data_IF_790843984673
#
_entry.id   IF_790843984673
#
_cell.length_a   1.000
_cell.length_b   1.000
_cell.length_c   1.000
_cell.angle_alpha   90.00
_cell.angle_beta   90.00
_cell.angle_gamma   90.00
#
_symmetry.space_group_name_H-M   'P 1'
#
loop_
_entity.id
_entity.type
_entity.pdbx_description
1 polymer ?
#
# COMPACT_ATOMS: atom_id res chain seq x y z
N UNK A 1 17.50 63.21 -47.72
CA UNK A 1 18.58 63.14 -46.47
C UNK A 1 17.40 62.29 -45.87
N UNK A 2 18.37 61.09 -45.48
CA UNK A 2 17.32 60.03 -44.68
C UNK A 2 17.77 60.22 -43.46
N UNK A 3 17.32 60.26 -42.16
CA UNK A 3 17.49 59.93 -40.68
C UNK A 3 18.24 58.60 -40.50
N UNK A 4 19.90 58.42 -39.43
CA UNK A 4 19.77 57.10 -39.25
C UNK A 4 19.12 56.48 -38.10
N UNK A 5 18.88 55.38 -37.73
CA UNK A 5 17.61 54.87 -36.51
C UNK A 5 19.28 54.25 -35.95
N UNK A 6 19.26 54.02 -34.60
CA UNK A 6 20.44 54.22 -34.21
C UNK A 6 20.15 52.66 -33.41
N UNK A 7 21.19 51.57 -33.38
CA UNK A 7 20.76 50.13 -33.11
C UNK A 7 20.60 50.37 -31.48
N UNK A 8 19.73 50.32 -31.24
CA UNK A 8 19.46 49.61 -29.97
C UNK A 8 19.73 48.01 -29.61
N UNK A 9 20.68 47.84 -28.58
CA UNK A 9 21.50 46.82 -28.24
C UNK A 9 20.09 45.82 -27.23
N UNK A 10 19.29 44.98 -28.01
CA UNK A 10 18.11 44.21 -27.01
C UNK A 10 19.07 42.80 -26.07
N UNK A 11 19.19 43.42 -25.11
CA UNK A 11 19.53 42.88 -24.23
C UNK A 11 18.18 41.07 -23.67
N UNK A 12 18.82 40.34 -24.14
CA UNK A 12 17.77 38.89 -24.27
C UNK A 12 17.64 38.87 -22.68
N UNK A 13 17.13 38.80 -21.75
CA UNK A 13 17.03 38.25 -20.33
C UNK A 13 16.27 37.03 -20.77
N UNK A 14 17.31 36.23 -20.56
CA UNK A 14 16.85 34.45 -20.37
C UNK A 14 16.30 34.70 -18.86
N UNK A 15 15.20 34.60 -18.58
CA UNK A 15 14.28 34.33 -17.41
C UNK A 15 14.48 32.66 -17.33
N UNK A 16 15.33 32.48 -16.31
CA UNK A 16 15.79 31.04 -16.41
C UNK A 16 14.46 30.27 -14.91
N UNK A 17 13.42 30.56 -15.65
CA UNK A 17 12.13 29.91 -14.32
C UNK A 17 12.64 28.33 -14.29
N UNK A 18 13.57 28.56 -12.75
CA UNK A 18 13.46 27.81 -11.56
C UNK A 18 12.18 26.94 -11.36
N UNK A 19 11.87 26.10 -12.27
CA UNK A 19 10.41 25.46 -11.91
C UNK A 19 11.33 24.53 -11.23
N UNK A 20 11.64 24.70 -9.48
CA UNK A 20 11.42 24.13 -8.27
C UNK A 20 10.34 23.00 -8.88
N UNK A 21 10.87 21.23 -9.14
CA UNK A 21 9.92 20.89 -9.08
C UNK A 21 10.26 19.86 -7.84
N UNK A 22 9.19 20.46 -6.67
CA UNK A 22 9.76 19.25 -5.05
C UNK A 22 10.01 18.22 -5.47
N UNK A 23 11.20 17.91 -4.95
CA UNK A 23 12.13 16.60 -4.67
C UNK A 23 10.67 15.98 -4.17
N UNK A 24 10.28 14.66 -4.26
CA UNK A 24 9.37 13.55 -4.14
C UNK A 24 9.52 13.59 -2.24
N UNK A 25 8.35 13.97 -1.71
CA UNK A 25 8.96 13.74 -0.37
C UNK A 25 8.41 12.01 -0.29
N UNK A 26 8.98 11.19 -0.02
CA UNK A 26 9.04 9.71 -0.27
C UNK A 26 9.40 9.33 1.19
N UNK A 27 8.57 8.64 1.30
CA UNK A 27 8.44 7.51 3.01
C UNK A 27 9.57 7.74 3.20
N UNK A 28 10.26 7.87 4.42
CA UNK A 28 12.35 7.56 5.17
C UNK A 28 12.59 6.43 4.48
N UNK A 29 13.31 6.18 3.64
CA UNK A 29 14.16 5.29 3.19
C UNK A 29 14.58 4.62 4.54
N UNK A 30 14.07 3.36 4.89
CA UNK A 30 14.68 2.43 5.93
C UNK A 30 16.07 2.00 5.23
N UNK A 31 17.33 2.56 6.04
CA UNK A 31 18.53 1.62 5.84
C UNK A 31 18.51 0.67 4.34
N UNK A 32 19.45 0.52 3.45
CA UNK A 32 19.05 0.40 2.44
C UNK A 32 19.39 -1.39 2.30
N UNK A 33 18.59 -2.02 2.26
CA UNK A 33 18.36 -3.50 2.31
C UNK A 33 17.66 -3.44 0.73
N UNK A 34 18.31 -4.46 0.15
CA UNK A 34 17.97 -5.56 -0.80
C UNK A 34 15.66 -5.19 -1.32
N UNK A 35 15.33 -4.80 -2.19
CA UNK A 35 14.19 -4.55 -2.13
C UNK A 35 13.82 -5.66 -2.19
N UNK A 36 12.18 -5.46 -0.57
CA UNK A 36 11.53 -6.71 0.03
C UNK A 36 10.17 -6.61 -0.53
N UNK A 37 10.07 -6.44 -1.67
CA UNK A 37 9.17 -6.75 -2.94
C UNK A 37 8.45 -8.55 -2.41
N UNK A 38 7.70 -8.44 -2.16
CA UNK A 38 6.22 -9.81 -2.52
C UNK A 38 5.09 -9.10 -3.20
N UNK A 39 5.32 -9.61 -4.55
CA UNK A 39 4.84 -9.60 -5.49
C UNK A 39 3.93 -10.57 -5.87
N UNK A 40 4.50 -11.93 -4.90
CA UNK A 40 3.58 -12.91 -5.62
C UNK A 40 3.04 -13.80 -4.20
N UNK A 41 1.97 -14.47 -4.43
CA UNK A 41 1.87 -15.75 -3.87
C UNK A 41 2.95 -16.38 -3.10
N UNK A 42 3.17 -16.51 -2.05
CA UNK A 42 4.55 -17.22 -1.25
C UNK A 42 5.74 -16.39 -1.90
N UNK A 43 5.70 -14.90 -2.15
CA UNK A 43 7.22 -14.21 -1.71
C UNK A 43 7.38 -14.22 -3.61
N UNK A 44 7.48 -15.25 -4.41
CA UNK A 44 8.40 -15.16 -5.57
C UNK A 44 7.58 -16.52 -6.06
N UNK A 45 8.05 -16.94 -7.05
CA UNK A 45 7.96 -17.61 -8.59
C UNK A 45 8.31 -19.30 -7.61
N UNK A 46 9.17 -19.60 -6.85
CA UNK A 46 9.38 -20.33 -6.03
C UNK A 46 8.26 -21.12 -5.04
N UNK A 47 8.03 -19.95 -4.57
CA UNK A 47 6.73 -20.15 -3.67
C UNK A 47 7.51 -20.19 -2.00
N UNK A 48 8.71 -20.31 -1.66
CA UNK A 48 9.21 -20.58 -0.38
C UNK A 48 8.24 -19.79 0.52
N UNK A 49 8.22 -18.79 0.44
CA UNK A 49 7.42 -17.72 1.43
C UNK A 49 8.96 -17.81 2.55
N UNK A 50 9.99 -17.76 1.78
CA UNK A 50 11.12 -17.17 2.65
C UNK A 50 11.70 -16.01 2.18
N UNK A 51 12.26 -15.12 3.13
CA UNK A 51 13.33 -14.00 2.63
C UNK A 51 14.57 -14.27 3.31
N UNK A 52 15.60 -14.52 2.12
CA UNK A 52 17.05 -14.66 3.18
C UNK A 52 17.92 -13.69 3.50
N UNK A 53 16.95 -11.75 3.15
CA UNK A 53 17.35 -10.95 3.59
C UNK A 53 16.74 -10.12 4.89
N UNK A 54 16.01 -11.19 5.68
CA UNK A 54 15.34 -10.96 6.81
C UNK A 54 16.44 -11.42 7.82
N UNK A 55 16.90 -10.33 8.62
CA UNK A 55 17.73 -10.54 9.56
C UNK A 55 17.13 -9.89 10.99
N UNK A 56 16.14 -9.05 11.05
CA UNK A 56 15.32 -8.74 12.42
C UNK A 56 14.45 -9.55 13.30
N UNK A 57 14.12 -10.36 12.42
CA UNK A 57 13.06 -11.44 13.31
C UNK A 57 13.51 -12.48 13.43
N UNK A 58 14.49 -12.75 14.67
CA UNK A 58 15.30 -13.85 15.36
C UNK A 58 14.37 -14.57 16.46
N UNK A 59 14.59 -15.61 16.41
CA UNK A 59 13.75 -16.55 17.67
C UNK A 59 13.67 -15.65 18.65
N UNK A 60 14.84 -15.38 19.17
CA UNK A 60 15.03 -14.19 20.54
C UNK A 60 14.26 -12.76 20.28
N UNK A 61 14.49 -12.13 18.81
CA UNK A 61 13.53 -11.08 19.00
C UNK A 61 12.25 -11.24 18.98
N UNK A 62 11.25 -12.64 18.11
CA UNK A 62 10.31 -12.52 18.23
C UNK A 62 9.58 -13.32 19.74
N UNK A 63 10.53 -13.82 20.17
CA UNK A 63 9.73 -14.00 22.13
C UNK A 63 10.08 -13.18 22.85
N UNK A 64 10.61 -11.72 22.42
CA UNK A 64 10.67 -10.65 23.32
C UNK A 64 9.54 -9.96 23.13
N UNK A 65 9.54 -9.58 24.43
CA UNK A 65 7.98 -8.33 24.47
C UNK A 65 7.90 -6.93 23.76
N UNK A 66 9.05 -7.08 23.03
CA UNK A 66 8.72 -6.00 21.73
C UNK A 66 8.78 -6.40 20.68
N UNK A 67 8.27 -7.66 20.23
CA UNK A 67 7.31 -7.85 19.33
C UNK A 67 5.75 -7.97 19.35
N UNK A 68 5.29 -6.77 18.55
CA UNK A 68 4.12 -6.73 18.77
C UNK A 68 3.10 -6.24 17.64
N UNK A 69 1.84 -5.98 17.38
CA UNK A 69 1.27 -5.05 16.09
C UNK A 69 1.70 -3.48 16.26
N UNK A 70 1.92 -3.55 14.51
CA UNK A 70 2.73 -2.06 14.66
C UNK A 70 1.19 -1.28 14.57
N UNK A 71 0.61 -1.56 13.83
CA UNK A 71 -0.62 -0.98 13.45
C UNK A 71 -1.97 -1.92 12.88
N UNK A 72 -3.46 -1.50 12.79
CA UNK A 72 -3.97 -1.93 12.21
C UNK A 72 -4.85 -1.21 10.89
N UNK A 73 -5.35 -1.58 10.05
CA UNK A 73 -5.97 -0.78 9.35
C UNK A 73 -7.30 -0.43 9.60
N UNK A 74 -8.11 0.49 9.12
CA UNK A 74 -9.53 0.73 9.24
C UNK A 74 -10.22 -1.06 8.67
N UNK A 75 -11.32 -1.13 9.41
CA UNK A 75 -11.59 -1.76 9.27
C UNK A 75 -12.44 -2.02 7.53
N UNK A 76 -12.10 -3.00 6.32
CA UNK A 76 -12.72 -3.07 5.27
C UNK A 76 -13.99 -3.37 4.90
N UNK A 77 -14.53 -2.94 4.01
CA UNK A 77 -15.91 -2.40 3.60
C UNK A 77 -16.81 -4.48 3.33
N UNK A 78 -17.77 -4.00 3.92
CA UNK A 78 -18.71 -5.29 4.00
C UNK A 78 -19.94 -4.74 2.64
N UNK A 79 -20.52 -6.24 2.06
CA UNK A 79 -20.86 -6.09 1.11
C UNK A 79 -22.73 -6.88 1.82
N UNK A 80 -23.62 -5.91 0.83
CA UNK A 80 -25.32 -6.50 1.44
C UNK A 80 -25.34 -7.16 0.08
N UNK A 81 -25.96 -8.37 -0.04
CA UNK A 81 -26.25 -9.38 -1.13
C UNK A 81 -27.70 -9.47 -0.95
N UNK A 82 -28.54 -9.90 -1.51
CA UNK A 82 -30.03 -10.28 -1.37
C UNK A 82 -30.23 -9.85 0.14
N UNK A 83 -30.25 -8.69 0.46
CA UNK A 83 -30.60 -8.22 1.95
C UNK A 83 -29.73 -9.18 3.16
N UNK A 84 -28.63 -9.66 2.66
CA UNK A 84 -28.03 -10.26 3.90
C UNK A 84 -26.69 -9.38 3.75
N UNK A 85 -26.44 -9.15 5.12
CA UNK A 85 -24.79 -8.91 4.92
C UNK A 85 -23.27 -9.46 5.24
N UNK A 86 -22.91 -9.56 4.48
CA UNK A 86 -21.41 -10.34 4.45
C UNK A 86 -20.43 -9.25 5.24
N UNK A 87 -19.72 -9.73 6.11
CA UNK A 87 -18.35 -9.39 6.26
C UNK A 87 -17.21 -9.20 5.52
N UNK A 88 -15.74 -8.87 5.20
CA UNK A 88 -14.93 -9.02 4.35
C UNK A 88 -14.60 -10.30 5.00
N UNK A 89 -13.43 -11.07 4.19
CA UNK A 89 -12.68 -11.94 4.60
C UNK A 89 -11.29 -11.59 3.95
N UNK A 90 -10.08 -11.31 4.41
CA UNK A 90 -8.80 -11.27 3.86
C UNK A 90 -8.12 -12.54 3.00
N UNK A 91 -7.87 -12.85 2.00
CA UNK A 91 -7.03 -14.07 1.94
C UNK A 91 -5.56 -13.96 2.26
N UNK A 92 -5.36 -14.91 2.74
CA UNK A 92 -4.13 -15.47 2.85
C UNK A 92 -2.94 -14.46 3.13
N UNK A 93 -2.28 -14.62 1.37
CA UNK A 93 -1.19 -13.84 0.92
C UNK A 93 -1.34 -12.26 0.82
N UNK A 94 -0.93 -11.34 1.37
CA UNK A 94 -1.27 -10.01 0.94
C UNK A 94 0.57 -10.18 0.06
N UNK A 95 0.05 -9.01 -0.73
CA UNK A 95 1.49 -8.84 -1.58
C UNK A 95 1.24 -7.17 -0.89
N UNK A 96 3.07 -7.16 -0.87
CA UNK A 96 3.91 -6.25 -0.64
C UNK A 96 5.00 -5.64 -2.23
N UNK A 97 5.15 -4.13 -2.05
CA UNK A 97 5.66 -3.59 -2.89
C UNK A 97 6.54 -2.21 -2.60
N UNK A 98 7.51 -2.30 -2.55
CA UNK A 98 8.06 -0.88 -2.58
C UNK A 98 7.84 0.16 -3.42
N UNK A 99 8.25 1.57 -3.81
CA UNK A 99 8.10 2.68 -4.38
C UNK A 99 6.89 2.50 -5.79
N UNK A 100 5.61 2.16 -4.63
CA UNK A 100 4.51 2.41 -5.84
C UNK A 100 3.61 3.79 -5.86
N UNK A 101 4.04 4.06 -7.06
CA UNK A 101 3.69 5.36 -7.46
C UNK A 101 2.38 5.55 -7.67
N UNK A 102 1.82 6.52 -7.35
CA UNK A 102 0.23 6.50 -6.75
C UNK A 102 -0.15 8.01 -8.48
N UNK A 103 -1.10 7.47 -8.98
CA UNK A 103 -1.43 8.23 -10.56
C UNK A 103 -2.75 9.12 -10.36
N UNK A 104 -3.41 8.76 -9.32
CA UNK A 104 -4.93 9.28 -9.57
C UNK A 104 -5.41 9.25 -7.80
N UNK A 105 -6.43 10.59 -7.67
CA UNK A 105 -7.14 10.27 -6.50
C UNK A 105 -6.10 11.65 -5.27
N UNK A 106 -6.98 11.52 -4.20
CA UNK A 106 -6.30 12.34 -3.26
C UNK A 106 -4.55 12.68 -2.82
N UNK A 107 -4.15 11.14 -3.49
CA UNK A 107 -2.64 10.97 -2.99
C UNK A 107 -1.66 11.09 -4.49
N UNK A 108 -2.82 11.52 -5.50
CA UNK A 108 -2.20 11.39 -6.54
C UNK A 108 -0.34 12.01 -6.81
N UNK A 109 0.65 11.88 -7.82
CA UNK A 109 1.96 12.47 -7.72
C UNK A 109 2.76 11.50 -6.12
N UNK A 110 2.50 10.96 -5.62
CA UNK A 110 2.86 10.57 -4.40
C UNK A 110 3.56 8.98 -4.47
N UNK A 111 4.64 8.70 -3.85
CA UNK A 111 5.30 6.70 -4.24
C UNK A 111 5.01 6.66 -2.52
N UNK A 112 4.45 5.16 -1.86
CA UNK A 112 4.33 4.50 -0.87
C UNK A 112 4.85 3.19 -0.89
N UNK A 113 4.87 2.75 -0.17
CA UNK A 113 5.34 1.15 0.24
C UNK A 113 3.79 0.85 0.35
N UNK A 114 3.39 0.39 -0.14
CA UNK A 114 1.90 -0.62 -0.10
C UNK A 114 1.54 -1.92 -0.09
N UNK A 115 0.36 -2.02 0.71
CA UNK A 115 0.36 -3.45 0.96
C UNK A 115 -1.06 -3.45 0.01
N UNK A 116 -1.10 -4.80 -0.50
CA UNK A 116 -2.35 -4.88 -1.51
C UNK A 116 -3.48 -5.97 -0.97
N UNK A 117 -4.65 -5.85 -0.44
CA UNK A 117 -5.27 -6.82 0.47
C UNK A 117 -6.37 -6.55 -0.81
N UNK A 118 -6.66 -8.31 -0.65
CA UNK A 118 -7.88 -8.71 -1.71
C UNK A 118 -8.80 -9.30 -0.24
N UNK A 119 -10.27 -9.01 -0.63
CA UNK A 119 -11.30 -9.26 0.01
C UNK A 119 -12.15 -10.32 -0.30
N UNK A 120 -12.49 -11.62 0.04
CA UNK A 120 -13.64 -12.55 -0.30
C UNK A 120 -15.04 -11.87 -0.73
N UNK A 121 -15.23 -10.88 -0.96
CA UNK A 121 -16.45 -9.93 -1.06
C UNK A 121 -15.79 -9.05 -3.31
N UNK A 122 -14.56 -9.42 -3.46
CA UNK A 122 -14.50 -9.00 -4.55
C UNK A 122 -13.76 -7.68 -4.56
N UNK A 123 -13.20 -7.24 -3.42
CA UNK A 123 -12.69 -6.04 -3.04
C UNK A 123 -11.41 -5.88 -2.83
N UNK A 124 -10.17 -4.96 -4.01
CA UNK A 124 -8.82 -4.75 -3.37
C UNK A 124 -8.80 -3.64 -2.90
N UNK A 125 -7.69 -3.50 -1.47
CA UNK A 125 -7.58 -2.21 -1.44
C UNK A 125 -5.80 -2.31 -1.18
N UNK A 126 -5.77 -0.86 -1.54
CA UNK A 126 -4.16 -0.35 -1.33
C UNK A 126 -4.07 0.34 -0.07
N UNK A 127 -3.50 -0.45 0.84
CA UNK A 127 -2.62 -0.11 2.17
C UNK A 127 -1.63 0.65 2.71
N UNK A 128 -1.18 1.84 2.82
CA UNK A 128 -0.12 2.20 3.30
C UNK A 128 0.62 1.15 4.24
N UNK A 129 1.80 1.09 3.98
CA UNK A 129 2.90 0.03 4.84
C UNK A 129 3.47 0.46 5.91
N UNK A 130 3.78 2.19 6.01
CA UNK A 130 4.53 2.58 6.44
C UNK A 130 4.23 4.15 6.87
N UNK A 131 4.16 5.19 8.03
CA UNK A 131 3.62 6.59 7.98
C UNK A 131 4.72 7.47 6.79
N UNK A 132 3.96 7.84 6.02
CA UNK A 132 4.41 9.65 5.55
C UNK A 132 4.24 10.06 6.09
N UNK A 133 5.19 11.52 5.86
CA UNK A 133 5.20 12.50 6.50
C UNK A 133 5.09 13.47 5.01
N UNK A 134 4.55 14.78 5.05
CA UNK A 134 5.00 16.04 4.32
C UNK A 134 4.22 16.53 4.30
N UNK A 135 3.41 17.22 3.50
CA UNK A 135 2.41 18.01 3.27
C UNK A 135 0.98 17.85 3.50
N UNK A 136 1.02 16.21 3.54
CA UNK A 136 -0.50 15.44 3.25
C UNK A 136 0.28 14.41 4.32
N UNK A 137 0.26 14.46 5.53
CA UNK A 137 0.59 13.56 6.32
C UNK A 137 -0.18 12.32 6.47
N UNK A 138 0.50 10.62 5.88
CA UNK A 138 -0.57 9.74 6.62
C UNK A 138 -0.41 8.57 7.42
N UNK A 139 -0.76 8.20 8.16
CA UNK A 139 -0.38 7.22 9.12
C UNK A 139 -0.31 5.45 8.44
N UNK A 140 0.64 4.84 8.88
CA UNK A 140 0.47 3.61 8.55
C UNK A 140 -0.86 2.59 8.42
N UNK A 141 -1.36 1.93 7.61
CA UNK A 141 -2.18 0.89 8.03
C UNK A 141 -3.68 1.59 7.28
N UNK A 142 -3.23 3.20 7.02
CA UNK A 142 -4.28 3.85 5.97
C UNK A 142 -4.64 3.45 4.66
N UNK A 143 -6.15 3.40 4.57
CA UNK A 143 -6.55 2.61 2.68
C UNK A 143 -5.92 4.07 1.87
N UNK A 144 -4.99 4.16 0.90
CA UNK A 144 -5.15 4.57 -0.30
C UNK A 144 -6.22 4.73 -1.05
N UNK A 145 -6.45 3.65 -1.81
CA UNK A 145 -7.89 3.37 -2.08
C UNK A 145 -8.53 1.98 -1.90
N UNK A 146 -9.75 1.63 -2.66
CA UNK A 146 -10.03 0.46 -2.85
C UNK A 146 -10.79 0.59 -4.21
N UNK A 147 -10.95 -0.78 -4.72
CA UNK A 147 -11.92 -0.64 -5.68
C UNK A 147 -12.38 -2.15 -5.71
N UNK A 148 -13.62 -2.02 -6.12
CA UNK A 148 -14.26 -3.61 -6.89
C UNK A 148 -13.94 -4.24 -7.90
N UNK A 149 -13.72 -5.14 -7.79
CA UNK A 149 -13.31 -5.96 -8.92
C UNK A 149 -14.11 -6.66 -10.00
N UNK A 150 -15.46 -6.50 -9.34
CA UNK A 150 -16.99 -7.02 -10.10
C UNK A 150 -18.09 -6.81 -9.06
N UNK A 151 -19.66 -6.56 -9.91
CA UNK A 151 -20.41 -6.76 -9.10
C UNK A 151 -20.91 -7.61 -7.46
N UNK A 152 -20.71 -7.20 -6.45
CA UNK A 152 -20.84 -8.52 -5.15
C UNK A 152 -21.99 -9.65 -5.66
N UNK A 153 -21.63 -10.77 -5.95
CA UNK A 153 -22.96 -11.44 -6.24
C UNK A 153 -22.52 -12.46 -5.70
N UNK A 154 -23.19 -13.77 -5.61
CA UNK A 154 -22.58 -14.93 -4.91
C UNK A 154 -21.82 -15.91 -6.28
N UNK A 155 -21.78 -15.79 -7.16
CA UNK A 155 -21.11 -15.99 -8.67
C UNK A 155 -19.65 -15.03 -8.19
N UNK A 156 -19.67 -13.93 -7.63
CA UNK A 156 -18.02 -13.34 -7.84
C UNK A 156 -16.89 -14.00 -6.50
N UNK A 157 -17.72 -14.95 -5.67
CA UNK A 157 -17.32 -15.92 -4.72
C UNK A 157 -16.33 -17.11 -5.57
N UNK A 158 -16.97 -17.05 -6.46
CA UNK A 158 -16.40 -18.64 -7.44
C UNK A 158 -15.08 -17.82 -8.26
N UNK A 159 -15.18 -16.73 -8.62
CA UNK A 159 -14.12 -16.90 -9.14
C UNK A 159 -12.50 -17.37 -8.84
N UNK A 160 -12.60 -16.85 -7.46
CA UNK A 160 -11.35 -17.23 -6.78
C UNK A 160 -11.46 -18.45 -6.21
N UNK A 161 -12.32 -19.91 -6.20
CA UNK A 161 -12.31 -20.61 -5.55
C UNK A 161 -12.94 -21.90 -6.15
N UNK A 162 -12.72 -22.06 -7.74
CA UNK A 162 -13.06 -23.30 -7.99
C UNK A 162 -12.41 -24.66 -7.94
N UNK A 163 -12.13 -25.08 -6.68
CA UNK A 163 -12.06 -26.66 -6.75
C UNK A 163 -11.89 -26.77 -4.95
N UNK A 164 -13.37 -27.38 -4.87
CA UNK A 164 -13.47 -28.16 -3.90
C UNK A 164 -15.29 -27.84 -3.58
N UNK A 165 -15.96 -29.13 -3.27
CA UNK A 165 -17.03 -28.95 -2.75
C UNK A 165 -17.98 -28.74 -1.41
N UNK A 166 -19.40 -28.10 -1.96
CA UNK A 166 -20.38 -27.06 -0.71
C UNK A 166 -20.70 -28.20 0.52
N UNK A 167 -19.82 -27.63 1.58
CA UNK A 167 -20.73 -27.94 2.78
C UNK A 167 -20.22 -27.65 4.07
N UNK A 168 -20.29 -25.64 4.20
CA UNK A 168 -19.86 -25.37 5.11
C UNK A 168 -20.76 -24.33 6.00
N UNK A 169 -21.47 -24.58 6.79
CA UNK A 169 -22.42 -23.59 7.41
C UNK A 169 -21.74 -22.82 8.29
N UNK A 170 -21.94 -21.55 7.96
CA UNK A 170 -21.05 -20.43 8.82
C UNK A 170 -21.65 -20.38 10.55
N UNK A 171 -20.92 -20.29 11.12
CA UNK A 171 -21.47 -19.91 12.97
C UNK A 171 -21.40 -17.96 13.24
N UNK A 172 -22.46 -17.03 13.69
CA UNK A 172 -21.92 -15.71 13.82
C UNK A 172 -21.39 -15.01 15.08
N UNK A 173 -20.00 -15.24 14.66
CA UNK A 173 -19.16 -14.45 15.78
C UNK A 173 -18.00 -14.19 15.13
N UNK A 174 -17.76 -13.40 14.41
CA UNK A 174 -16.71 -12.50 13.53
C UNK A 174 -15.83 -11.20 13.87
N UNK A 175 -15.12 -11.05 14.41
CA UNK A 175 -14.34 -10.14 14.67
C UNK A 175 -13.94 -9.20 13.00
N UNK A 176 -14.24 -7.84 12.65
CA UNK A 176 -14.34 -7.51 11.00
C UNK A 176 -12.68 -7.67 11.12
N UNK A 177 -12.17 -7.92 10.03
CA UNK A 177 -11.09 -8.23 9.15
C UNK A 177 -10.25 -6.49 8.97
N UNK A 178 -9.29 -7.13 9.16
CA UNK A 178 -8.36 -5.33 9.16
C UNK A 178 -6.68 -5.76 8.65
N UNK A 179 -6.51 -5.31 7.91
CA UNK A 179 -4.87 -5.46 7.62
C UNK A 179 -3.96 -5.69 9.19
N UNK A 180 -3.28 -6.23 9.34
CA UNK A 180 -2.31 -6.33 10.63
C UNK A 180 -0.60 -6.54 10.36
N UNK A 181 0.13 -5.53 10.57
CA UNK A 181 1.20 -5.94 10.35
C UNK A 181 1.87 -5.70 12.32
N UNK A 182 3.37 -6.78 12.36
CA UNK A 182 4.23 -6.85 13.34
C UNK A 182 5.46 -6.41 13.06
N UNK A 183 5.93 -5.67 14.21
CA UNK A 183 7.20 -5.63 14.27
C UNK A 183 7.96 -5.70 15.59
N UNK A 184 9.25 -5.65 15.97
CA UNK A 184 10.01 -5.25 17.32
C UNK A 184 10.08 -3.52 17.44
N UNK A 185 9.65 -3.04 18.47
CA UNK A 185 9.89 -1.65 18.79
C UNK A 185 11.61 -1.37 19.27
N UNK A 186 12.29 -0.95 18.07
CA UNK A 186 13.85 -0.12 17.90
C UNK A 186 14.00 0.97 18.01
N UNK A 187 14.12 2.13 19.10
CA UNK A 187 15.15 3.09 19.04
C UNK A 187 14.46 4.74 18.02
N UNK A 188 13.75 4.85 18.71
CA UNK A 188 13.84 6.84 18.25
C UNK A 188 15.20 7.22 18.18
N UNK A 189 15.67 7.06 17.27
CA UNK A 189 16.80 8.15 16.90
C UNK A 189 16.55 9.18 17.33
N UNK A 190 16.90 10.02 18.19
CA UNK A 190 17.34 11.41 18.62
C UNK A 190 18.12 12.19 17.43
#
# INVERSE_FOLDING_TARGET
>A
MARRPQYRLLILVCFAALCRVPAGLGQKLGAGGSNVNKLMFHGGRERLGWNPFETELTPETVASTAFGPMWNSPAFDAVAIGGTTYPPHLYASLLYADDVAISAGPQAGSTFRVIFAATSNGYVYAVNGFAAAGASPLPAGAVLWSRSLCAPTAACRSAFWERRPSTWTAHPHACMPRAVIARQAGRCLH
#
